data_IF_814536302694
#
_entry.id   IF_814536302694
#
_cell.length_a   1.000
_cell.length_b   1.000
_cell.length_c   1.000
_cell.angle_alpha   90.00
_cell.angle_beta   90.00
_cell.angle_gamma   90.00
#
_symmetry.space_group_name_H-M   'P 1'
#
loop_
_entity.id
_entity.type
_entity.pdbx_description
1 polymer ?
#
# COMPACT_ATOMS: atom_id res chain seq x y z
N UNK A 1 -9.02 20.06 2.77
CA UNK A 1 -8.82 19.44 1.89
C UNK A 1 -9.27 19.54 0.55
N UNK A 2 -7.88 19.33 -0.48
CA UNK A 2 -8.50 19.72 -1.70
C UNK A 2 -8.93 18.99 -2.23
N UNK A 3 -8.95 17.53 -1.71
CA UNK A 3 -9.76 16.48 -2.52
C UNK A 3 -11.13 16.18 -1.53
N UNK A 4 -12.25 16.66 -1.94
CA UNK A 4 -13.38 16.14 -1.13
C UNK A 4 -13.66 14.73 -1.08
N UNK A 5 -13.96 13.84 0.30
CA UNK A 5 -13.99 13.21 0.78
C UNK A 5 -14.43 12.25 -0.58
N UNK A 6 -14.31 11.32 -1.16
CA UNK A 6 -15.99 10.82 -1.97
C UNK A 6 -16.06 9.65 -1.50
N UNK A 7 -17.31 10.16 -0.51
CA UNK A 7 -18.29 9.37 0.19
C UNK A 7 -19.66 8.95 -0.28
N UNK A 8 -19.82 9.52 -1.62
CA UNK A 8 -20.50 8.47 -2.33
C UNK A 8 -20.97 6.87 -2.39
N UNK A 9 -22.58 6.54 -2.59
CA UNK A 9 -22.83 5.35 -2.55
C UNK A 9 -21.73 4.19 -3.34
N UNK A 10 -21.47 4.79 -5.03
CA UNK A 10 -20.54 4.13 -6.21
C UNK A 10 -19.16 4.71 -5.57
N UNK A 11 -18.46 5.30 -4.69
CA UNK A 11 -17.33 5.54 -4.68
C UNK A 11 -16.51 4.53 -4.84
N UNK A 12 -15.31 4.12 -5.16
CA UNK A 12 -14.04 3.42 -5.57
C UNK A 12 -13.61 3.43 -4.48
N UNK A 13 -13.38 4.11 -3.75
CA UNK A 13 -12.55 4.37 -2.54
C UNK A 13 -13.41 3.74 -1.04
N UNK A 14 -14.47 2.55 -1.24
CA UNK A 14 -15.19 1.53 -0.59
C UNK A 14 -14.19 0.48 -0.92
N UNK A 15 -13.16 -0.30 0.13
CA UNK A 15 -12.54 -1.25 0.24
C UNK A 15 -13.51 -2.48 0.33
N UNK A 16 -13.02 -3.37 -0.24
CA UNK A 16 -13.49 -5.26 0.20
C UNK A 16 -13.15 -4.98 1.90
N UNK A 17 -14.31 -5.25 2.30
CA UNK A 17 -14.06 -5.68 3.58
C UNK A 17 -14.87 -6.92 4.05
N UNK A 18 -15.87 -7.45 4.06
CA UNK A 18 -16.31 -8.35 3.89
C UNK A 18 -15.93 -9.81 3.33
N UNK A 19 -15.60 -10.98 4.32
CA UNK A 19 -15.18 -12.27 3.21
C UNK A 19 -15.52 -12.57 1.66
N UNK A 20 -16.62 -12.19 1.64
CA UNK A 20 -17.28 -12.35 0.07
C UNK A 20 -17.20 -11.05 -0.54
N UNK A 21 -16.45 -9.86 -0.47
CA UNK A 21 -16.33 -8.55 -1.29
C UNK A 21 -14.91 -9.14 -1.28
N UNK A 22 -13.42 -10.04 -0.19
CA UNK A 22 -12.49 -9.89 -0.52
C UNK A 22 -12.24 -11.00 -1.56
N UNK A 23 -13.32 -11.85 -0.89
CA UNK A 23 -12.91 -13.10 -2.17
C UNK A 23 -14.11 -12.60 -3.79
N UNK A 24 -14.30 -11.91 -3.96
CA UNK A 24 -14.61 -11.18 -5.22
C UNK A 24 -13.82 -10.52 -5.77
N UNK A 25 -12.59 -9.72 -4.86
CA UNK A 25 -11.28 -9.13 -5.23
C UNK A 25 -10.47 -9.87 -6.04
N UNK A 26 -10.14 -11.24 -4.88
CA UNK A 26 -9.40 -12.17 -5.18
C UNK A 26 -9.07 -12.57 -6.89
N UNK A 27 -10.89 -12.71 -6.64
CA UNK A 27 -10.66 -13.85 -8.48
C UNK A 27 -10.83 -12.47 -9.85
N UNK A 28 -10.64 -11.40 -8.91
CA UNK A 28 -10.10 -10.29 -9.99
C UNK A 28 -9.04 -10.16 -9.67
N UNK A 29 -8.25 -10.14 -8.73
CA UNK A 29 -6.68 -10.04 -8.79
C UNK A 29 -6.30 -11.53 -9.39
N UNK A 30 -6.50 -12.58 -9.60
CA UNK A 30 -6.09 -13.78 -9.85
C UNK A 30 -6.23 -13.36 -11.21
N UNK A 31 -7.78 -13.20 -12.01
CA UNK A 31 -7.51 -12.65 -13.22
C UNK A 31 -6.61 -12.08 -13.69
N UNK A 32 -6.25 -11.01 -13.70
CA UNK A 32 -5.81 -9.71 -14.03
C UNK A 32 -4.29 -10.96 -13.94
N UNK A 33 -3.70 -11.28 -12.77
CA UNK A 33 -2.36 -11.78 -12.38
C UNK A 33 -1.84 -12.80 -13.55
N UNK A 34 -3.27 -13.89 -14.05
CA UNK A 34 -2.66 -15.30 -14.54
C UNK A 34 -2.87 -14.23 -15.86
N UNK A 35 -4.06 -13.64 -16.30
CA UNK A 35 -3.96 -12.88 -17.87
C UNK A 35 -2.69 -11.68 -18.29
N UNK A 36 -1.54 -11.28 -17.55
CA UNK A 36 -1.07 -10.29 -17.85
C UNK A 36 0.33 -10.81 -16.98
N UNK A 37 0.88 -12.06 -16.29
CA UNK A 37 1.94 -12.85 -16.02
C UNK A 37 3.35 -12.31 -17.00
N UNK A 38 3.27 -12.50 -18.43
CA UNK A 38 3.96 -12.29 -19.23
C UNK A 38 4.67 -10.95 -19.80
N UNK A 39 3.54 -10.09 -18.77
CA UNK A 39 3.64 -8.54 -18.97
C UNK A 39 4.08 -7.75 -17.81
N UNK A 40 3.15 -8.15 -17.12
CA UNK A 40 3.22 -7.77 -15.85
C UNK A 40 3.97 -8.19 -14.81
N UNK A 41 5.50 -8.12 -14.24
CA UNK A 41 5.74 -8.41 -13.36
C UNK A 41 5.75 -7.63 -11.79
N UNK A 42 5.10 -6.36 -11.38
CA UNK A 42 5.02 -5.86 -10.05
C UNK A 42 3.40 -5.32 -9.99
N UNK A 43 2.76 -5.95 -8.90
CA UNK A 43 1.94 -5.39 -8.31
C UNK A 43 1.51 -5.09 -7.12
N UNK A 44 0.95 -3.86 -7.17
CA UNK A 44 0.70 -3.01 -5.98
C UNK A 44 -1.00 -3.14 -5.75
N UNK A 45 -0.81 -3.51 -3.95
CA UNK A 45 -2.53 -3.57 -3.67
C UNK A 45 -2.74 -1.82 -3.38
N UNK A 46 -3.69 -1.48 -3.49
CA UNK A 46 -4.61 0.42 -3.82
C UNK A 46 -3.33 1.40 -3.70
N UNK A 47 -3.51 2.79 -3.67
CA UNK A 47 -2.97 4.21 -3.96
C UNK A 47 -3.37 4.44 -2.61
N UNK A 48 -2.55 5.03 -1.38
CA UNK A 48 -2.85 6.47 -0.83
C UNK A 48 -3.55 5.74 0.46
N UNK A 49 -3.80 4.69 0.94
CA UNK A 49 -5.05 3.63 1.17
C UNK A 49 -4.52 4.52 3.28
N UNK A 50 -3.75 5.11 3.86
CA UNK A 50 -4.07 5.72 5.21
C UNK A 50 -4.38 7.59 5.09
N UNK A 51 -5.54 7.81 3.80
CA UNK A 51 -5.87 9.01 3.45
C UNK A 51 -7.13 8.81 3.07
N UNK A 52 -7.73 9.82 2.58
CA UNK A 52 -9.12 9.74 2.27
C UNK A 52 -9.66 9.18 0.87
N UNK A 53 -8.62 8.11 0.21
CA UNK A 53 -8.63 7.03 -0.43
C UNK A 53 -9.14 5.80 -0.10
N UNK A 54 -9.51 5.69 1.56
CA UNK A 54 -9.56 4.77 2.17
C UNK A 54 -11.28 5.17 2.58
N UNK A 55 -12.22 4.35 2.42
CA UNK A 55 -13.95 4.83 3.45
C UNK A 55 -14.43 3.78 4.40
N UNK A 56 -14.88 4.47 5.64
CA UNK A 56 -15.29 5.85 5.34
C UNK A 56 -14.15 6.75 6.21
N UNK A 57 -12.97 5.99 6.71
CA UNK A 57 -11.54 6.37 7.57
C UNK A 57 -10.40 5.56 7.17
N UNK A 58 -9.77 5.88 6.74
CA UNK A 58 -8.42 4.95 7.10
C UNK A 58 -7.98 3.87 8.17
N UNK A 59 -7.90 2.49 7.43
CA UNK A 59 -8.13 1.76 9.30
C UNK A 59 -6.78 0.86 8.49
N UNK A 60 -5.56 0.80 9.43
CA UNK A 60 -4.28 0.00 9.26
C UNK A 60 -5.01 -1.70 8.96
N UNK A 61 -5.60 -1.90 9.57
CA UNK A 61 -6.05 -3.28 10.03
C UNK A 61 -7.24 -3.76 8.81
N UNK A 62 -7.77 -3.12 8.40
CA UNK A 62 -8.79 -3.29 7.08
C UNK A 62 -7.88 -3.51 6.19
N UNK A 63 -6.99 -2.49 5.61
CA UNK A 63 -6.17 -2.66 5.24
C UNK A 63 -5.01 -3.93 4.98
N UNK A 64 -4.94 -3.94 6.31
CA UNK A 64 -3.37 -5.64 6.51
C UNK A 64 -4.43 -6.95 5.85
N UNK A 65 -6.01 -6.92 6.16
CA UNK A 65 -6.45 -7.73 6.22
C UNK A 65 -6.78 -8.08 4.73
N UNK A 66 -6.82 -7.10 4.11
CA UNK A 66 -6.84 -7.10 2.34
C UNK A 66 -5.70 -7.44 1.47
N UNK A 67 -4.21 -6.97 2.02
CA UNK A 67 -3.03 -7.44 2.08
C UNK A 67 -2.55 -8.53 2.00
N UNK A 68 -2.93 -9.48 3.36
CA UNK A 68 -2.30 -10.90 3.25
C UNK A 68 -3.32 -11.36 2.05
N UNK A 69 -4.98 -11.02 1.65
CA UNK A 69 -5.52 -11.82 0.49
C UNK A 69 -4.89 -11.49 -0.48
N UNK A 70 -4.33 -10.53 -0.98
CA UNK A 70 -4.00 -10.00 -1.90
C UNK A 70 -2.32 -10.66 -2.64
N UNK A 71 -1.18 -10.67 -1.16
CA UNK A 71 -0.36 -11.42 -1.52
C UNK A 71 -0.30 -12.71 -1.51
N UNK A 72 -1.64 -13.58 -1.07
CA UNK A 72 -1.32 -14.25 -1.27
C UNK A 72 -2.00 -15.04 -2.48
N UNK A 73 -3.16 -14.31 -3.11
CA UNK A 73 -3.47 -14.71 -4.30
C UNK A 73 -1.92 -14.20 -5.46
N UNK A 74 -1.56 -12.97 -5.54
CA UNK A 74 -0.06 -13.01 -6.27
C UNK A 74 0.28 -14.21 -6.52
N UNK A 75 0.91 -14.56 -5.02
CA UNK A 75 2.08 -15.51 -4.91
C UNK A 75 1.46 -17.21 -5.45
N UNK A 76 0.59 -17.29 -5.25
CA UNK A 76 -0.35 -18.14 -5.81
C UNK A 76 -0.84 -18.32 -7.61
N UNK A 77 -0.57 -17.32 -8.42
CA UNK A 77 -0.76 -17.19 -9.54
C UNK A 77 0.47 -16.98 -10.32
N UNK A 78 1.19 -16.02 -9.90
CA UNK A 78 2.84 -16.26 -10.34
C UNK A 78 3.26 -16.08 -9.46
N UNK A 79 4.58 -17.37 -8.79
CA UNK A 79 5.40 -17.05 -7.59
C UNK A 79 6.95 -16.25 -8.27
N UNK A 80 6.73 -15.58 -9.33
CA UNK A 80 7.64 -14.92 -9.79
C UNK A 80 7.58 -13.52 -9.88
N UNK A 81 6.09 -13.32 -9.41
CA UNK A 81 5.80 -11.85 -9.47
C UNK A 81 5.95 -11.23 -8.19
N UNK A 82 6.34 -9.70 -8.09
CA UNK A 82 6.57 -8.93 -6.88
C UNK A 82 5.69 -8.01 -6.37
N UNK A 83 5.21 -7.95 -5.38
CA UNK A 83 4.39 -7.17 -4.81
C UNK A 83 4.54 -6.33 -4.00
N UNK A 84 4.28 -5.36 -4.66
CA UNK A 84 4.20 -4.13 -3.74
C UNK A 84 3.24 -3.49 -3.15
N UNK A 85 3.40 -3.01 -1.83
CA UNK A 85 2.79 -2.94 -0.60
C UNK A 85 1.40 -2.22 -1.14
N UNK A 86 1.64 -0.94 -1.31
CA UNK A 86 0.78 -0.06 -2.10
C UNK A 86 1.44 1.27 -2.02
N UNK A 87 0.70 2.57 -2.13
CA UNK A 87 1.74 3.57 -2.80
C UNK A 87 0.98 4.55 -1.32
N UNK A 88 1.57 4.66 -0.18
CA UNK A 88 1.24 5.14 0.62
C UNK A 88 1.54 6.69 0.88
N UNK A 89 0.67 7.47 1.23
CA UNK A 89 0.64 9.17 1.32
C UNK A 89 1.53 9.69 1.78
N UNK A 90 1.44 8.92 3.28
CA UNK A 90 2.61 10.09 4.17
C UNK A 90 3.05 8.63 4.58
N UNK A 91 4.60 9.13 4.60
CA UNK A 91 5.29 7.30 4.57
C UNK A 91 5.50 6.84 6.40
N UNK A 92 4.05 7.45 7.04
CA UNK A 92 3.81 7.02 8.25
C UNK A 92 4.43 5.66 8.75
N UNK A 93 5.36 5.81 9.69
CA UNK A 93 5.40 4.38 10.15
C UNK A 93 4.75 3.75 11.05
N UNK A 94 3.83 4.31 11.72
CA UNK A 94 2.31 3.79 12.62
C UNK A 94 1.61 2.83 11.45
N UNK A 95 0.70 3.49 10.54
CA UNK A 95 0.12 2.60 9.87
C UNK A 95 0.87 1.53 9.05
N UNK A 96 1.82 1.90 8.76
CA UNK A 96 2.52 0.46 7.57
C UNK A 96 2.53 -0.78 8.76
N UNK A 97 3.14 -0.27 10.07
CA UNK A 97 3.65 -1.25 11.20
C UNK A 97 2.26 -1.95 11.58
N UNK A 98 1.42 -1.53 11.91
CA UNK A 98 0.02 -1.97 12.36
C UNK A 98 -0.13 -2.81 11.19
N UNK A 99 -1.00 -2.32 9.61
CA UNK A 99 -1.04 -3.34 8.95
C UNK A 99 -0.27 -4.38 8.56
N UNK A 100 1.37 -4.50 8.91
CA UNK A 100 1.68 -5.38 8.57
C UNK A 100 1.85 -6.59 9.92
N UNK A 101 1.83 -5.98 10.99
CA UNK A 101 1.17 -6.86 12.14
C UNK A 101 0.00 -7.38 11.97
N UNK A 102 -1.19 -6.95 11.15
CA UNK A 102 -2.56 -7.16 11.12
C UNK A 102 -2.02 -8.29 9.77
N UNK A 103 -1.51 -8.32 9.03
CA UNK A 103 -1.33 -8.89 7.76
C UNK A 103 -0.65 -10.51 7.94
N UNK A 104 0.70 -10.25 8.79
CA UNK A 104 1.21 -11.55 8.94
C UNK A 104 1.95 -12.13 7.33
N UNK A 105 2.21 -10.70 6.75
CA UNK A 105 2.35 -10.93 5.31
C UNK A 105 3.84 -10.70 4.93
N UNK A 106 4.51 -10.22 5.65
CA UNK A 106 5.41 -9.10 5.28
C UNK A 106 6.85 -9.49 4.15
N UNK A 107 7.07 -10.84 4.75
CA UNK A 107 7.83 -11.92 4.00
C UNK A 107 7.28 -12.15 2.43
N UNK A 108 6.18 -11.53 2.37
CA UNK A 108 5.76 -11.80 0.72
C UNK A 108 5.58 -10.73 0.08
N UNK A 109 5.85 -9.21 0.89
CA UNK A 109 6.36 -8.20 0.16
C UNK A 109 7.85 -7.96 -0.52
N UNK A 110 7.62 -7.22 -1.59
CA UNK A 110 9.15 -7.43 -2.45
C UNK A 110 9.08 -5.78 -2.17
N UNK A 111 8.61 -4.83 -2.64
CA UNK A 111 8.88 -3.50 -2.49
C UNK A 111 7.57 -2.70 -2.03
N UNK A 112 8.18 -1.95 -1.32
CA UNK A 112 7.60 -0.83 -0.02
C UNK A 112 7.54 0.53 -1.22
N UNK A 113 6.38 0.85 -1.13
CA UNK A 113 6.30 2.38 -1.85
C UNK A 113 5.57 3.10 -1.13
N UNK A 114 5.90 4.80 -1.47
CA UNK A 114 5.28 5.96 -0.51
C UNK A 114 5.51 6.97 -1.93
N UNK A 115 4.56 7.96 -1.01
CA UNK A 115 4.66 9.56 -1.84
C UNK A 115 4.82 10.78 -1.00
N UNK A 116 5.96 11.15 -1.88
CA UNK A 116 6.75 12.62 -1.17
C UNK A 116 5.96 13.69 -1.50
N UNK A 117 5.57 14.75 -1.09
CA UNK A 117 4.98 15.84 -1.86
C UNK A 117 5.24 17.05 -0.91
N UNK A 118 6.33 17.52 -0.96
CA UNK A 118 6.84 18.72 0.02
C UNK A 118 6.03 19.78 -0.23
N UNK A 119 5.48 20.11 1.13
CA UNK A 119 4.44 21.25 1.17
C UNK A 119 3.18 20.75 0.41
N UNK A 120 2.19 20.11 0.48
CA UNK A 120 1.51 19.47 -0.22
C UNK A 120 0.05 20.61 -0.23
N UNK A 121 0.06 21.01 -1.76
CA UNK A 121 -0.79 22.60 -2.04
C UNK A 121 -0.16 23.88 -2.00
N UNK A 122 1.30 23.62 -1.89
CA UNK A 122 2.37 24.87 -1.73
C UNK A 122 3.61 25.46 -2.58
N UNK A 123 3.43 24.52 -3.47
CA UNK A 123 4.72 24.53 -4.81
C UNK A 123 5.65 24.79 -4.57
N UNK A 124 6.29 23.39 -3.30
CA UNK A 124 7.75 23.75 -2.92
C UNK A 124 8.77 22.89 -3.94
N UNK A 125 9.85 23.27 -3.85
CA UNK A 125 11.17 22.80 -4.96
C UNK A 125 11.16 21.34 -4.01
N UNK A 126 11.51 20.21 -5.36
CA UNK A 126 12.25 18.79 -4.70
C UNK A 126 12.49 19.13 -3.28
N UNK A 127 13.38 20.09 -3.49
CA UNK A 127 14.64 19.87 -2.38
C UNK A 127 14.26 20.17 -0.86
N UNK A 128 13.09 20.76 -0.97
CA UNK A 128 12.13 20.88 0.32
C UNK A 128 12.39 19.69 1.33
N UNK A 129 12.28 18.88 0.39
CA UNK A 129 11.94 17.18 1.40
C UNK A 129 13.31 17.05 2.13
N UNK A 130 14.43 17.33 1.82
CA UNK A 130 15.85 16.80 2.59
C UNK A 130 16.33 18.00 3.89
N UNK A 131 15.32 19.13 4.19
CA UNK A 131 15.54 19.49 4.58
C UNK A 131 14.61 19.45 6.38
N UNK A 132 13.94 18.18 6.39
CA UNK A 132 13.03 18.25 7.89
C UNK A 132 11.83 17.55 7.25
N UNK A 133 11.21 17.45 6.53
CA UNK A 133 9.88 16.98 6.40
C UNK A 133 9.98 15.62 6.79
N UNK A 134 10.55 14.48 6.64
CA UNK A 134 10.80 13.35 6.78
C UNK A 134 12.23 12.80 7.17
N UNK A 135 12.27 13.43 7.87
CA UNK A 135 13.84 12.74 8.94
C UNK A 135 13.71 11.63 9.85
N UNK A 136 12.60 11.08 9.86
CA UNK A 136 11.79 10.14 10.53
C UNK A 136 11.65 8.73 10.00
N UNK A 137 10.76 9.01 8.34
CA UNK A 137 10.59 8.19 7.45
C UNK A 137 11.44 8.19 6.53
N UNK A 138 12.41 8.30 6.60
CA UNK A 138 13.77 7.95 5.35
C UNK A 138 13.68 6.27 5.18
N UNK A 139 13.86 5.97 3.84
CA UNK A 139 14.08 4.47 3.89
C UNK A 139 14.68 3.49 5.06
N UNK A 140 16.34 4.26 5.60
CA UNK A 140 16.85 3.84 6.50
C UNK A 140 15.82 3.68 8.47
N UNK A 141 14.77 4.49 8.53
CA UNK A 141 13.90 4.60 9.45
C UNK A 141 12.82 3.42 9.34
N UNK A 142 12.02 2.97 7.66
CA UNK A 142 11.63 1.94 7.80
C UNK A 142 12.07 0.70 7.64
N UNK A 143 13.61 0.43 7.17
CA UNK A 143 14.30 -0.24 7.50
C UNK A 143 14.22 -0.95 8.91
N UNK A 144 13.79 -0.27 10.03
CA UNK A 144 13.54 -0.37 11.49
C UNK A 144 11.96 -0.44 11.79
N UNK A 145 11.73 -0.92 11.21
CA UNK A 145 9.94 -1.53 11.30
C UNK A 145 10.15 -3.06 11.44
N UNK A 146 10.83 -3.48 12.44
CA UNK A 146 11.24 -5.06 12.71
C UNK A 146 11.47 -5.62 11.48
N UNK A 147 11.35 -6.77 11.90
CA UNK A 147 12.60 -7.53 10.77
C UNK A 147 11.65 -8.01 9.61
N UNK A 148 11.02 -7.02 8.80
CA UNK A 148 9.65 -7.47 7.72
C UNK A 148 10.03 -6.94 6.42
N UNK A 149 11.08 -5.77 6.25
CA UNK A 149 11.23 -5.26 5.28
C UNK A 149 13.25 -5.53 4.72
N UNK A 150 13.45 -6.43 4.19
CA UNK A 150 15.05 -6.65 3.25
C UNK A 150 15.07 -5.22 3.07
N UNK A 151 16.61 -5.20 3.22
CA UNK A 151 17.45 -3.81 3.22
C UNK A 151 17.60 -4.06 1.84
N UNK A 152 16.58 -3.49 0.48
CA UNK A 152 17.07 -2.70 -0.88
C UNK A 152 18.17 -2.14 -0.64
N UNK A 153 19.37 -2.34 -1.06
CA UNK A 153 20.49 -1.31 -1.54
C UNK A 153 19.79 -0.30 -2.79
N UNK A 154 19.85 0.96 -2.44
CA UNK A 154 20.06 1.60 -3.86
C UNK A 154 21.41 1.74 -4.61
#
# INVERSE_FOLDING_TARGET
SFHNADRSLYSVFWPPKTPEQIAAFNRYVKWMVDHFRDRIHYWALWNEEDINYWNPAPSPEDYGTLLKSFVHVVRQSDDSAKVIYGGQADPSRDFTKRALDRCECASGIDVYAYHTYPGYGQNLNPEAMDYGAYLTEIAQALAGIGPYIPRSTV
#
